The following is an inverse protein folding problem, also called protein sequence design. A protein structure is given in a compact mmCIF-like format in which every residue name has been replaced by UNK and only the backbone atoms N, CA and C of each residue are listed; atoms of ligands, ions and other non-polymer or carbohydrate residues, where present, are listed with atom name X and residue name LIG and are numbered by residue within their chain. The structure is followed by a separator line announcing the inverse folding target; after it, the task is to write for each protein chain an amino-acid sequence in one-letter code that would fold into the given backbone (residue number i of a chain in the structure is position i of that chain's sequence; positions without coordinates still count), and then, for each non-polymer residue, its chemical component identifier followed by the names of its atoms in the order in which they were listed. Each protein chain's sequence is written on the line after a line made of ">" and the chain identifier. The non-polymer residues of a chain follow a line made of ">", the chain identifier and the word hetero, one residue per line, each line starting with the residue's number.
data_IF_656877055311
#
_entry.id   IF_656877055311
#
_cell.length_a   1.000
_cell.length_b   1.000
_cell.length_c   1.000
_cell.angle_alpha   90.00
_cell.angle_beta   90.00
_cell.angle_gamma   90.00
#
_symmetry.space_group_name_H-M   'P 1'
#
loop_
_entity.id
_entity.type
_entity.pdbx_description
1 polymer ?
#
# COMPACT_ATOMS: atom_id res chain seq x y z
N UNK A 1 6.74 -14.89 -7.32
CA UNK A 1 8.44 -15.03 -6.54
C UNK A 1 8.22 -14.63 -5.35
N UNK A 2 8.08 -15.08 -3.94
CA UNK A 2 8.30 -14.11 -2.64
C UNK A 2 9.23 -13.38 -2.40
N UNK A 3 9.14 -12.12 -2.76
CA UNK A 3 10.60 -11.77 -2.20
C UNK A 3 10.68 -10.79 -0.68
N UNK A 4 11.76 -11.12 -0.02
CA UNK A 4 11.82 -10.08 1.77
C UNK A 4 12.61 -9.29 1.25
N UNK A 5 12.12 -7.56 1.37
CA UNK A 5 13.33 -6.48 1.45
C UNK A 5 13.37 -6.09 3.41
N UNK A 6 14.87 -6.11 3.22
CA UNK A 6 15.46 -5.70 4.79
C UNK A 6 16.13 -5.01 4.18
N UNK A 7 15.98 -3.54 5.01
CA UNK A 7 16.48 -2.32 5.26
C UNK A 7 17.10 -2.17 6.56
N UNK A 8 18.42 -1.97 6.49
CA UNK A 8 19.70 -1.72 7.76
C UNK A 8 20.12 -0.29 7.46
N UNK A 9 19.58 0.83 8.39
CA UNK A 9 19.93 2.13 8.39
C UNK A 9 21.46 2.26 8.99
N UNK A 10 21.52 1.48 9.70
CA UNK A 10 22.91 1.55 10.98
C UNK A 10 24.10 0.87 10.10
N UNK A 11 23.80 0.16 8.95
CA UNK A 11 24.68 -0.57 8.53
C UNK A 11 25.73 -1.62 9.36
N UNK A 12 25.07 -2.27 10.51
CA UNK A 12 25.91 -3.18 11.30
C UNK A 12 25.12 -4.90 10.67
N UNK A 13 25.97 -5.16 10.07
CA UNK A 13 25.74 -6.79 9.79
C UNK A 13 24.84 -7.75 10.61
N UNK A 14 25.73 -7.23 12.15
CA UNK A 14 25.61 -8.32 12.54
C UNK A 14 24.27 -8.00 14.30
N UNK A 15 23.38 -7.59 13.42
CA UNK A 15 22.31 -7.32 14.05
C UNK A 15 21.02 -8.22 14.17
N UNK A 16 21.13 -9.37 15.47
CA UNK A 16 19.76 -9.80 15.55
C UNK A 16 18.60 -9.01 15.19
N UNK A 17 17.54 -9.94 14.81
CA UNK A 17 16.26 -8.82 15.10
C UNK A 17 15.16 -10.06 15.38
N UNK A 18 13.57 -9.60 14.86
CA UNK A 18 12.38 -10.24 14.96
C UNK A 18 12.54 -10.97 14.06
N UNK A 19 13.09 -10.55 12.59
CA UNK A 19 13.19 -11.52 11.31
C UNK A 19 14.27 -12.36 11.21
N UNK A 20 15.22 -12.65 11.99
CA UNK A 20 16.23 -13.33 11.99
C UNK A 20 15.71 -15.09 11.45
N UNK A 21 14.50 -15.35 11.93
CA UNK A 21 14.29 -16.81 10.98
C UNK A 21 13.71 -16.60 9.67
N UNK A 22 13.15 -15.34 9.54
CA UNK A 22 13.28 -15.08 7.98
C UNK A 22 14.31 -15.16 7.11
N UNK A 23 15.65 -15.18 7.29
CA UNK A 23 16.70 -14.91 6.99
C UNK A 23 16.77 -16.28 7.19
N UNK A 24 16.77 -17.42 7.56
CA UNK A 24 16.66 -19.02 7.10
C UNK A 24 16.34 -19.56 6.60
N UNK A 25 15.32 -19.17 5.70
CA UNK A 25 14.66 -19.34 4.52
C UNK A 25 15.31 -19.37 3.30
N UNK A 26 15.91 -20.68 2.55
CA UNK A 26 16.59 -20.45 1.66
C UNK A 26 16.29 -19.00 0.36
N UNK A 27 17.31 -17.84 0.28
CA UNK A 27 16.88 -17.30 -0.70
C UNK A 27 16.97 -18.14 -2.28
N UNK A 28 16.17 -17.73 -3.37
CA UNK A 28 15.77 -17.82 -4.39
C UNK A 28 17.41 -16.62 -5.43
N UNK A 29 17.05 -15.95 -4.86
CA UNK A 29 17.98 -14.46 -5.18
C UNK A 29 18.23 -13.70 -3.95
N UNK A 30 19.64 -13.48 -3.94
CA UNK A 30 20.39 -12.00 -2.67
C UNK A 30 20.74 -11.08 -3.68
N UNK A 31 19.96 -10.37 -3.14
CA UNK A 31 20.57 -8.82 -3.83
C UNK A 31 21.23 -7.64 -3.21
N UNK A 32 21.44 -8.06 -1.47
CA UNK A 32 21.46 -7.37 -0.79
C UNK A 32 22.90 -6.84 -0.73
N UNK A 33 22.87 -5.77 -0.61
CA UNK A 33 24.46 -4.56 -1.28
C UNK A 33 23.75 -3.56 0.01
N UNK A 34 25.28 -3.00 0.38
CA UNK A 34 25.39 -1.36 1.19
C UNK A 34 25.83 -0.89 -0.01
N UNK A 35 25.06 0.37 0.03
CA UNK A 35 24.81 1.65 -0.88
C UNK A 35 24.42 2.78 0.31
N UNK A 36 24.53 3.99 -0.49
CA UNK A 36 24.12 4.99 0.05
C UNK A 36 22.83 5.46 0.08
N UNK A 37 22.20 6.60 0.89
CA UNK A 37 21.41 6.49 0.44
C UNK A 37 20.54 7.30 -1.05
N UNK A 38 21.64 8.65 -1.31
CA UNK A 38 21.43 8.80 -2.62
C UNK A 38 21.82 7.91 -3.62
N UNK A 39 22.42 6.88 -3.58
CA UNK A 39 21.94 5.98 -4.67
C UNK A 39 21.01 5.17 -4.29
N UNK A 40 20.55 4.93 -3.30
CA UNK A 40 19.22 4.00 -3.26
C UNK A 40 18.41 4.65 -3.58
N UNK A 41 18.26 5.92 -3.74
CA UNK A 41 17.15 7.13 -4.09
C UNK A 41 16.99 7.08 -5.78
N UNK A 42 18.38 6.88 -6.23
CA UNK A 42 18.81 6.74 -7.98
C UNK A 42 18.31 6.25 -8.01
N UNK A 43 18.21 4.79 -7.60
CA UNK A 43 18.18 3.36 -8.13
C UNK A 43 16.43 2.76 -7.88
N UNK A 44 15.92 3.86 -7.21
CA UNK A 44 14.27 3.55 -7.14
C UNK A 44 13.43 4.34 -8.28
N UNK A 45 14.23 5.01 -9.05
CA UNK A 45 13.24 5.79 -9.72
C UNK A 45 12.39 4.79 -10.91
N UNK A 46 10.94 5.31 -10.82
CA UNK A 46 10.26 4.71 -11.56
C UNK A 46 10.16 5.11 -13.18
N UNK A 47 10.51 4.28 -14.02
CA UNK A 47 10.90 4.85 -15.64
C UNK A 47 9.12 5.16 -16.16
N UNK A 48 9.26 5.83 -17.19
CA UNK A 48 8.28 6.44 -17.72
C UNK A 48 7.99 5.59 -18.88
N UNK A 49 6.71 5.37 -19.48
CA UNK A 49 6.28 4.99 -20.66
C UNK A 49 5.22 3.31 -20.11
N UNK A 50 4.75 3.17 -18.90
CA UNK A 50 4.19 2.14 -18.80
C UNK A 50 3.02 3.27 -17.94
N UNK A 51 1.72 1.94 -17.83
CA UNK A 51 0.39 3.02 -17.56
C UNK A 51 0.09 1.81 -15.75
N UNK A 52 0.39 2.52 -15.03
CA UNK A 52 -0.14 1.97 -13.91
C UNK A 52 -1.33 2.51 -13.16
N UNK A 53 -1.52 1.67 -12.15
CA UNK A 53 -2.26 1.39 -11.24
C UNK A 53 -2.59 0.59 -9.71
N UNK A 54 -3.13 1.03 -8.91
CA UNK A 54 -2.58 0.20 -7.33
C UNK A 54 -4.00 0.53 -6.94
N UNK A 55 -3.48 -0.36 -5.80
CA UNK A 55 -4.53 -0.11 -4.60
C UNK A 55 -4.11 -0.86 -2.98
N UNK A 56 -4.66 -0.36 -2.05
CA UNK A 56 -3.80 -0.26 -0.84
C UNK A 56 -4.99 -0.90 0.22
N UNK A 57 -4.95 -1.61 0.90
CA UNK A 57 -5.73 -1.87 2.35
C UNK A 57 -5.22 -2.20 3.39
N UNK A 58 -5.62 -2.26 5.22
CA UNK A 58 -5.12 -2.82 5.89
C UNK A 58 -6.11 -3.82 6.45
N UNK A 59 -5.20 -4.72 6.83
CA UNK A 59 -5.97 -5.94 7.42
C UNK A 59 -5.42 -6.68 8.82
N UNK A 60 -6.04 -7.22 9.64
CA UNK A 60 -5.45 -7.78 10.72
C UNK A 60 -4.48 -9.34 10.11
N UNK A 61 -3.33 -9.36 11.01
CA UNK A 61 -2.19 -10.13 10.66
C UNK A 61 -3.17 -11.05 10.99
N UNK A 62 -3.49 -12.34 9.96
CA UNK A 62 -4.63 -13.07 9.85
C UNK A 62 -3.93 -14.45 8.86
N UNK A 63 -3.75 -15.78 9.19
CA UNK A 63 -3.20 -16.43 8.07
C UNK A 63 -4.05 -16.85 6.59
N UNK A 64 -5.14 -16.91 7.02
CA UNK A 64 -6.27 -17.31 6.49
C UNK A 64 -6.27 -15.81 5.18
N UNK A 65 -6.37 -14.62 5.57
CA UNK A 65 -6.02 -13.16 4.43
C UNK A 65 -4.91 -13.65 3.76
N UNK A 66 -3.76 -13.87 4.70
CA UNK A 66 -2.39 -14.11 3.48
C UNK A 66 -2.81 -14.81 2.40
N UNK A 67 -3.02 -15.83 2.78
CA UNK A 67 -3.59 -17.40 1.97
C UNK A 67 -4.42 -16.76 1.06
N UNK A 68 -5.42 -15.80 0.97
CA UNK A 68 -6.68 -15.39 0.19
C UNK A 68 -5.94 -14.16 -1.05
N UNK A 69 -5.18 -13.04 0.07
CA UNK A 69 -4.26 -12.33 -1.21
C UNK A 69 -3.53 -13.08 -2.07
N UNK A 70 -2.89 -13.91 -1.64
CA UNK A 70 -2.00 -14.86 -3.04
C UNK A 70 -2.74 -15.54 -3.63
N UNK A 71 -3.97 -16.44 -3.61
CA UNK A 71 -5.43 -17.11 -4.44
C UNK A 71 -5.53 -15.76 -5.09
N UNK A 72 -6.26 -14.73 -4.77
CA UNK A 72 -6.43 -13.60 -5.62
C UNK A 72 -5.85 -12.93 -6.35
N UNK A 73 -4.39 -12.93 -6.50
CA UNK A 73 -3.21 -12.45 -7.02
C UNK A 73 -2.70 -13.12 -8.22
N UNK A 74 -3.00 -14.89 -8.05
CA UNK A 74 -3.22 -15.88 -8.60
C UNK A 74 -3.91 -15.67 -9.72
N UNK A 75 -5.22 -15.31 -9.13
CA UNK A 75 -6.53 -15.52 -10.49
C UNK A 75 -6.44 -14.01 -11.41
N UNK A 76 -5.72 -13.08 -10.43
CA UNK A 76 -6.10 -11.55 -10.96
C UNK A 76 -5.03 -11.71 -12.65
N UNK A 77 -3.73 -12.51 -11.73
CA UNK A 77 -2.62 -12.70 -12.86
C UNK A 77 -3.05 -13.17 -14.48
N UNK A 78 -3.63 -14.93 -13.85
CA UNK A 78 -4.42 -15.39 -14.90
C UNK A 78 -5.64 -14.72 -15.80
N UNK A 79 -6.41 -13.95 -15.26
CA UNK A 79 -7.52 -13.15 -16.37
C UNK A 79 -6.69 -12.00 -16.54
N UNK A 80 -5.82 -11.46 -16.52
CA UNK A 80 -4.73 -10.71 -17.28
C UNK A 80 -4.26 -11.26 -18.65
N UNK A 81 -3.25 -12.37 -18.18
CA UNK A 81 -2.96 -13.65 -19.23
C UNK A 81 -3.86 -13.68 -20.52
N UNK A 82 -5.33 -14.06 -20.07
CA UNK A 82 -6.46 -14.37 -20.73
C UNK A 82 -6.54 -13.14 -21.73
N UNK A 83 -6.68 -11.74 -21.30
CA UNK A 83 -7.25 -10.97 -22.16
C UNK A 83 -6.57 -10.05 -22.47
N UNK A 84 -5.11 -9.74 -22.08
CA UNK A 84 -4.40 -8.70 -22.50
C UNK A 84 -2.99 -9.42 -23.18
N UNK A 85 -3.05 -10.48 -22.55
CA UNK A 85 -1.34 -11.58 -23.42
C UNK A 85 -0.75 -11.59 -22.25
N UNK A 86 0.52 -12.27 -21.66
CA UNK A 86 1.32 -12.67 -20.67
C UNK A 86 2.70 -11.56 -20.77
N UNK A 87 2.97 -11.39 -21.54
CA UNK A 87 4.31 -10.09 -22.20
C UNK A 87 3.76 -8.65 -21.99
N UNK A 88 2.11 -8.34 -21.80
CA UNK A 88 1.37 -7.15 -21.42
C UNK A 88 1.71 -5.90 -20.41
N UNK A 89 2.21 -7.01 -19.28
CA UNK A 89 2.34 -6.32 -18.05
C UNK A 89 2.81 -7.19 -16.86
N UNK A 90 3.23 -6.24 -15.72
CA UNK A 90 3.89 -7.21 -14.75
C UNK A 90 2.72 -6.66 -13.31
N UNK A 91 2.82 -7.60 -12.88
CA UNK A 91 2.04 -7.31 -11.49
C UNK A 91 2.60 -7.57 -9.88
N UNK A 92 2.19 -6.95 -8.94
CA UNK A 92 3.03 -7.51 -7.36
C UNK A 92 1.65 -6.72 -6.34
N UNK A 93 2.13 -8.18 -5.22
CA UNK A 93 1.53 -7.57 -3.90
C UNK A 93 2.12 -7.65 -2.95
N UNK A 94 2.91 -6.41 -2.28
CA UNK A 94 3.30 -6.44 -1.08
C UNK A 94 2.32 -6.75 0.28
N UNK A 95 3.12 -7.21 0.80
CA UNK A 95 2.22 -7.37 1.95
C UNK A 95 3.38 -6.70 3.39
N UNK A 96 2.99 -6.17 3.97
CA UNK A 96 4.12 -4.59 4.59
C UNK A 96 3.71 -4.71 6.10
N UNK A 97 4.12 -5.51 7.21
CA UNK A 97 3.35 -5.39 8.91
C UNK A 97 3.61 -3.96 9.23
N UNK A 98 2.32 -3.90 9.51
CA UNK A 98 1.77 -3.13 10.82
C UNK A 98 1.62 -2.94 11.85
N UNK A 99 2.59 -2.73 13.25
CA UNK A 99 2.90 -3.81 14.11
C UNK A 99 1.76 -2.16 15.36
N UNK A 100 0.80 -2.93 15.97
CA UNK A 100 0.51 -1.94 17.07
C UNK A 100 1.17 -0.62 17.68
N UNK A 101 2.65 -1.22 17.90
CA UNK A 101 3.66 -0.34 18.48
C UNK A 101 3.77 0.90 17.67
N UNK A 102 3.42 1.01 16.29
CA UNK A 102 3.47 2.53 15.33
C UNK A 102 2.25 3.90 16.33
N UNK A 103 1.07 2.72 16.46
CA UNK A 103 0.13 3.74 17.21
C UNK A 103 0.47 3.99 18.28
N UNK A 104 1.11 3.56 19.10
CA UNK A 104 1.38 3.83 20.97
C UNK A 104 2.98 4.57 20.73
N UNK A 105 3.87 4.36 19.92
CA UNK A 105 4.76 5.27 20.15
C UNK A 105 4.74 6.41 19.34
N UNK A 106 3.32 6.57 18.38
CA UNK A 106 3.36 8.16 17.83
C UNK A 106 2.45 8.71 18.74
N UNK A 107 1.10 7.84 20.11
CA UNK A 107 0.91 8.29 20.94
C UNK A 107 2.04 9.32 21.84
N UNK A 108 3.16 8.55 22.46
CA UNK A 108 3.91 8.98 23.07
C UNK A 108 5.10 10.35 22.62
N UNK A 109 4.90 10.34 20.85
CA UNK A 109 5.63 11.33 20.54
C UNK A 109 5.32 12.85 19.59
N UNK A 110 3.76 12.93 19.87
CA UNK A 110 2.64 13.63 19.77
C UNK A 110 1.76 13.83 18.78
N UNK A 111 1.12 12.01 18.53
CA UNK A 111 0.15 11.47 17.80
C UNK A 111 0.53 11.19 16.13
N UNK A 112 -0.48 10.93 15.44
CA UNK A 112 -0.37 11.01 13.99
C UNK A 112 -1.71 11.40 13.46
N UNK A 113 -1.93 11.25 12.02
CA UNK A 113 -3.19 11.72 11.75
C UNK A 113 -3.39 10.09 11.43
N UNK A 114 -3.12 8.87 10.99
CA UNK A 114 -3.60 8.29 10.00
C UNK A 114 -3.99 6.97 11.63
N UNK A 115 -4.76 7.46 12.68
CA UNK A 115 -5.80 6.61 13.29
C UNK A 115 -5.21 5.18 13.93
N UNK A 116 -3.37 5.22 13.47
CA UNK A 116 -3.01 3.69 14.31
C UNK A 116 -3.07 3.48 15.75
N UNK A 117 -3.16 4.06 16.69
CA UNK A 117 -3.77 4.12 17.87
C UNK A 117 -5.05 3.09 18.25
N UNK A 118 -5.98 2.92 16.83
CA UNK A 118 -7.34 2.36 17.24
C UNK A 118 -6.90 1.10 16.67
N UNK A 119 -5.85 0.49 16.05
CA UNK A 119 -5.84 -0.88 15.35
C UNK A 119 -6.03 -2.00 16.78
N UNK A 120 -6.59 -2.94 16.58
CA UNK A 120 -6.98 -4.00 17.77
C UNK A 120 -5.59 -5.03 17.77
N UNK A 121 -4.87 -5.00 16.77
CA UNK A 121 -3.53 -5.76 16.89
C UNK A 121 -2.88 -5.42 15.79
N UNK A 122 -1.53 -6.28 15.57
CA UNK A 122 -0.58 -6.13 14.79
C UNK A 122 -1.81 -6.86 13.13
N UNK A 123 -1.34 -5.97 12.03
CA UNK A 123 -1.97 -5.86 11.21
C UNK A 123 -1.18 -5.77 9.72
N UNK A 124 -1.29 -6.12 8.95
CA UNK A 124 -0.62 -6.28 7.28
C UNK A 124 -0.96 -5.59 6.48
N UNK A 125 -0.36 -4.58 6.22
CA UNK A 125 -0.75 -3.24 4.46
C UNK A 125 -0.51 -4.39 3.34
N UNK A 126 -1.75 -4.77 2.93
CA UNK A 126 -1.84 -5.36 1.58
C UNK A 126 -1.72 -4.07 0.60
N UNK A 127 -1.05 -4.40 -0.37
CA UNK A 127 -0.70 -3.13 -1.61
C UNK A 127 -0.56 -3.98 -3.25
N UNK A 128 -1.62 -3.97 -3.85
CA UNK A 128 -1.55 -4.50 -5.04
C UNK A 128 -1.16 -3.58 -6.24
N UNK A 129 -0.23 -3.71 -7.35
CA UNK A 129 0.31 -2.70 -8.23
C UNK A 129 -0.13 -3.58 -9.91
N UNK A 130 -0.25 -2.94 -10.47
CA UNK A 130 -0.54 -3.30 -12.07
C UNK A 130 0.45 -2.40 -12.81
N UNK A 131 0.96 -2.81 -13.42
CA UNK A 131 2.21 -2.25 -14.97
C UNK A 131 1.55 -2.26 -16.13
N UNK A 132 1.13 -1.51 -16.99
CA UNK A 132 0.56 -2.30 -18.35
C UNK A 132 1.69 -1.57 -19.63
N UNK A 133 2.54 -2.38 -20.22
CA UNK A 133 3.54 -1.97 -21.88
C UNK A 133 2.97 -1.60 -22.51
N UNK A 134 1.50 -1.68 -22.80
CA UNK A 134 1.01 -1.92 -24.41
C UNK A 134 0.34 -0.15 -24.52
N UNK A 135 -0.91 -0.22 -24.18
CA UNK A 135 -1.71 0.42 -24.59
C UNK A 135 -2.85 1.07 -23.59
N UNK A 136 -3.94 2.06 -23.67
CA UNK A 136 -4.68 2.28 -22.37
C UNK A 136 -5.98 1.48 -22.51
N UNK A 137 -6.20 0.80 -23.62
CA UNK A 137 -7.17 -0.02 -23.68
C UNK A 137 -7.22 -1.42 -22.66
N UNK A 138 -5.41 -1.87 -22.72
CA UNK A 138 -5.12 -3.12 -22.26
C UNK A 138 -4.99 -2.90 -20.50
N UNK A 139 -4.79 -1.16 -19.81
CA UNK A 139 -4.49 -0.99 -19.13
C UNK A 139 -6.11 -0.68 -18.58
N UNK A 140 -7.44 -0.05 -18.77
CA UNK A 140 -8.97 -0.48 -18.39
C UNK A 140 -9.01 -1.47 -17.99
N UNK A 141 -8.61 -2.40 -19.05
CA UNK A 141 -9.29 -3.87 -18.41
C UNK A 141 -8.02 -4.37 -17.16
N UNK A 142 -6.69 -4.06 -17.19
CA UNK A 142 -5.91 -4.26 -15.95
C UNK A 142 -6.23 -3.66 -14.60
N UNK A 143 -6.73 -2.44 -15.05
CA UNK A 143 -7.17 -1.96 -13.51
C UNK A 143 -8.49 -2.16 -13.09
N UNK A 144 -9.72 -2.37 -13.73
CA UNK A 144 -11.00 -3.25 -13.59
C UNK A 144 -10.95 -4.10 -13.25
N UNK A 145 -10.13 -5.12 -13.09
CA UNK A 145 -9.39 -6.19 -12.73
C UNK A 145 -8.71 -6.31 -11.64
N UNK A 146 -7.60 -5.32 -11.22
CA UNK A 146 -7.08 -4.82 -9.80
C UNK A 146 -7.75 -4.50 -9.20
N UNK A 147 -9.12 -3.48 -9.23
CA UNK A 147 -10.31 -3.07 -8.88
C UNK A 147 -10.97 -4.35 -8.14
N UNK A 148 -11.62 -5.43 -9.00
CA UNK A 148 -12.45 -6.27 -8.47
C UNK A 148 -11.70 -7.43 -7.63
N UNK A 149 -10.16 -7.41 -7.38
CA UNK A 149 -9.24 -8.61 -6.72
C UNK A 149 -9.54 -7.47 -5.31
N UNK A 150 -9.68 -6.42 -5.16
CA UNK A 150 -9.37 -5.62 -4.24
C UNK A 150 -10.52 -5.41 -3.58
N UNK A 151 -11.50 -5.53 -4.38
CA UNK A 151 -12.58 -5.80 -4.08
C UNK A 151 -12.66 -6.82 -2.84
N UNK A 152 -12.62 -7.86 -3.74
CA UNK A 152 -12.31 -9.88 -3.30
C UNK A 152 -11.75 -9.66 -2.11
N UNK A 153 -10.77 -8.96 -1.83
CA UNK A 153 -9.85 -9.08 -0.16
C UNK A 153 -10.63 -8.34 0.55
N UNK A 154 -10.99 -6.73 -0.14
CA UNK A 154 -12.39 -6.49 1.23
C UNK A 154 -13.33 -6.89 2.14
N UNK A 155 -14.27 -8.11 0.88
CA UNK A 155 -15.11 -8.43 1.26
C UNK A 155 -14.58 -9.73 2.14
N UNK A 156 -13.71 -10.54 1.77
CA UNK A 156 -13.32 -12.03 2.17
C UNK A 156 -12.93 -11.31 3.90
N UNK A 157 -12.19 -9.97 4.01
CA UNK A 157 -11.87 -9.36 5.11
C UNK A 157 -12.60 -9.26 6.07
N UNK A 158 -13.48 -7.90 5.71
CA UNK A 158 -14.49 -7.69 6.64
C UNK A 158 -15.90 -9.18 7.10
N UNK A 159 -15.70 -10.00 5.89
CA UNK A 159 -16.34 -11.23 6.29
C UNK A 159 -16.16 -12.48 7.37
N UNK A 160 -14.97 -12.74 7.66
CA UNK A 160 -13.99 -12.63 9.06
C UNK A 160 -13.77 -11.37 10.16
N UNK A 161 -14.10 -10.39 10.18
CA UNK A 161 -13.88 -9.29 10.66
C UNK A 161 -12.47 -8.91 11.23
N UNK A 162 -11.71 -9.27 9.68
CA UNK A 162 -10.60 -8.80 9.77
C UNK A 162 -9.56 -7.11 9.07
N UNK A 163 -11.04 -6.94 8.43
CA UNK A 163 -10.62 -5.58 7.98
C UNK A 163 -10.15 -4.21 8.81
N UNK A 164 -9.34 -3.13 8.87
CA UNK A 164 -9.11 -2.13 9.29
C UNK A 164 -9.34 -1.31 8.58
N UNK A 165 -9.89 0.20 9.32
CA UNK A 165 -10.45 1.27 8.03
C UNK A 165 -9.22 1.85 7.46
N UNK A 166 -8.20 1.92 7.76
CA UNK A 166 -6.94 2.99 7.17
C UNK A 166 -6.51 2.28 5.87
N UNK A 167 -6.75 3.16 4.49
CA UNK A 167 -6.53 3.47 3.26
C UNK A 167 -5.22 4.28 3.56
N UNK A 168 -3.82 3.70 2.90
CA UNK A 168 -2.69 4.52 2.97
C UNK A 168 -2.49 5.42 1.87
N UNK A 169 -2.69 7.24 2.19
CA UNK A 169 -2.49 7.63 0.79
C UNK A 169 -1.47 7.36 -0.14
N UNK A 170 -0.49 7.13 0.63
CA UNK A 170 0.39 7.31 -0.82
C UNK A 170 0.50 5.89 -1.53
N UNK A 171 -0.32 4.84 -1.04
CA UNK A 171 -0.21 3.81 -2.23
C UNK A 171 -2.05 3.88 -2.68
N UNK A 172 -3.05 4.48 -2.36
CA UNK A 172 -4.18 4.50 -2.44
C UNK A 172 -4.55 4.80 -3.92
N UNK A 173 -5.62 4.24 -4.32
CA UNK A 173 -5.94 4.48 -5.54
C UNK A 173 -6.60 5.61 -6.01
N UNK A 174 -6.94 6.23 -6.81
CA UNK A 174 -7.67 7.54 -7.00
C UNK A 174 -9.57 7.08 -7.07
N UNK A 175 -9.64 5.95 -6.63
CA UNK A 175 -11.18 5.15 -6.52
C UNK A 175 -11.25 5.39 -4.94
N UNK A 176 -9.83 5.13 -4.39
CA UNK A 176 -10.19 5.15 -2.73
C UNK A 176 -10.19 6.16 -1.96
N UNK A 177 -11.24 6.28 -0.75
CA UNK A 177 -11.07 7.34 -0.05
C UNK A 177 -9.47 7.21 1.23
N UNK A 178 -8.76 7.83 0.90
CA UNK A 178 -7.47 7.63 1.96
C UNK A 178 -7.75 8.76 2.66
N UNK A 179 -8.16 9.99 2.96
CA UNK A 179 -8.43 10.81 3.83
C UNK A 179 -9.13 10.54 4.54
N UNK A 180 -10.72 9.85 4.57
CA UNK A 180 -12.02 9.45 4.94
C UNK A 180 -11.63 8.39 6.07
N UNK A 181 -10.75 7.38 5.52
CA UNK A 181 -10.12 6.27 6.25
C UNK A 181 -9.21 6.68 7.22
N UNK A 182 -8.86 7.98 7.57
CA UNK A 182 -8.14 8.45 8.56
C UNK A 182 -8.85 8.71 10.30
N UNK A 183 -10.14 8.60 10.04
CA UNK A 183 -10.89 8.76 11.40
C UNK A 183 -11.18 10.01 11.27
N UNK A 184 -12.75 10.51 11.91
CA UNK A 184 -12.92 11.48 12.10
C UNK A 184 -12.60 13.34 12.43
N UNK A 185 -11.82 12.34 13.74
CA UNK A 185 -10.83 13.37 14.59
C UNK A 185 -9.79 14.09 14.01
N UNK A 186 -8.98 12.67 12.79
CA UNK A 186 -7.97 13.49 11.75
C UNK A 186 -9.03 14.39 11.06
N UNK A 187 -9.71 13.63 10.44
CA UNK A 187 -10.48 14.19 9.06
C UNK A 187 -10.59 16.00 9.67
N UNK A 188 -11.51 16.29 10.99
CA UNK A 188 -11.99 17.19 11.69
C UNK A 188 -10.88 18.32 11.78
N UNK A 189 -9.68 17.64 12.27
CA UNK A 189 -8.38 18.35 12.34
C UNK A 189 -8.05 19.01 10.95
N UNK A 190 -7.86 18.32 10.44
CA UNK A 190 -7.19 18.64 9.07
C UNK A 190 -8.20 19.58 7.97
N UNK A 191 -9.52 19.75 8.08
CA UNK A 191 -10.59 20.96 7.95
C UNK A 191 -10.17 21.89 8.58
N UNK A 192 -9.81 22.06 9.91
CA UNK A 192 -9.57 23.16 10.31
C UNK A 192 -8.31 23.69 9.87
N UNK A 193 -7.25 22.98 10.04
CA UNK A 193 -5.80 23.16 9.59
C UNK A 193 -6.32 23.82 7.95
N UNK A 194 -6.75 23.26 7.74
CA UNK A 194 -6.99 23.45 5.62
C UNK A 194 -8.40 25.46 5.95
N UNK A 195 -8.96 25.61 6.52
CA UNK A 195 -9.47 26.92 7.00
C UNK A 195 -8.56 27.77 7.12
N UNK A 196 -7.84 27.26 8.33
CA UNK A 196 -6.52 28.68 8.44
C UNK A 196 -5.24 28.72 7.74
N UNK A 197 -5.05 28.22 7.19
CA UNK A 197 -3.81 27.98 6.00
C UNK A 197 -4.24 27.96 4.66
N UNK A 198 -5.38 27.57 4.47
CA UNK A 198 -5.87 27.76 2.61
C UNK A 198 -6.95 28.22 2.42
N UNK A 199 -7.89 29.39 3.17
CA UNK A 199 -8.65 29.51 3.44
C UNK A 199 -9.44 30.28 1.90
N UNK A 200 -8.59 30.43 0.85
CA UNK A 200 -9.50 30.23 -0.57
C UNK A 200 -9.35 28.89 -1.57
N UNK A 201 -9.17 27.95 -0.65
CA UNK A 201 -9.14 26.38 -1.04
C UNK A 201 -8.54 26.15 -2.58
N UNK A 202 -7.27 27.33 -2.49
CA UNK A 202 -6.01 26.34 -3.19
C UNK A 202 -5.86 25.28 -3.67
N UNK A 203 -5.66 24.61 -2.44
CA UNK A 203 -5.26 23.45 -3.17
C UNK A 203 -6.02 21.93 -3.18
N UNK A 204 -7.23 22.84 -2.94
CA UNK A 204 -8.70 22.07 -3.36
C UNK A 204 -9.18 21.73 -4.37
N UNK A 205 -8.78 23.13 -5.18
CA UNK A 205 -9.78 23.81 -6.37
C UNK A 205 -8.78 23.61 -7.59
N UNK A 206 -7.32 24.47 -7.50
CA UNK A 206 -6.36 25.04 -8.16
C UNK A 206 -5.67 23.99 -9.05
N UNK A 207 -5.24 22.80 -7.88
CA UNK A 207 -3.97 21.88 -7.91
C UNK A 207 -5.03 20.85 -8.82
N UNK A 208 -4.51 20.32 -9.94
CA UNK A 208 -5.26 19.07 -10.61
C UNK A 208 -4.95 17.94 -9.73
N UNK A 209 -5.27 17.00 -9.87
CA UNK A 209 -5.29 15.59 -9.30
C UNK A 209 -5.02 15.49 -7.42
N UNK A 210 -4.50 14.34 -7.15
CA UNK A 210 -4.94 14.47 -6.05
C UNK A 210 -5.66 13.75 -4.91
N UNK A 211 -5.52 13.32 -3.84
CA UNK A 211 -6.82 13.60 -2.76
C UNK A 211 -7.30 14.84 -2.12
N UNK A 212 -8.77 15.33 -2.53
CA UNK A 212 -8.90 16.39 -1.86
C UNK A 212 -9.97 16.43 -0.57
N UNK A 213 -9.51 17.08 0.49
CA UNK A 213 -10.18 16.86 1.94
C UNK A 213 -11.69 17.54 1.27
N UNK A 214 -11.82 18.40 0.98
CA UNK A 214 -13.40 18.49 0.12
C UNK A 214 -14.37 17.26 -0.62
N UNK A 215 -13.39 16.15 -0.75
CA UNK A 215 -14.21 14.77 -1.21
C UNK A 215 -14.14 13.68 -0.45
N UNK A 216 -13.50 14.70 0.47
CA UNK A 216 -13.14 12.85 1.74
C UNK A 216 -14.39 12.68 2.94
N UNK A 217 -14.96 11.40 2.75
CA UNK A 217 -16.07 11.45 3.06
C UNK A 217 -16.13 11.21 5.21
#
# INVERSE_FOLDING_TARGET
>A
MLGTIFVNTAGEDNVTTAYDNLRKIPALLESSEKKTLAEAAAGSQVGGGVWASGATLLYRNDKSILQYAAKTHENFVKSLQNSIGEDAFDTMIFLQPVTKDYGRIAQEKGGNMLGLENMAGNAVMWTAAVFVKTNEADFAIAEQRLNEMSSFMNDFAESIGGAEDLVYLNYASSRQDSLGSYGAKSLEYMRKVAEKYDPEGIFQTRVPGGFKLSRAA
#
